data_IF_314106779584
#
_entry.id   IF_314106779584
#
_cell.length_a   1.000
_cell.length_b   1.000
_cell.length_c   1.000
_cell.angle_alpha   90.00
_cell.angle_beta   90.00
_cell.angle_gamma   90.00
#
_symmetry.space_group_name_H-M   'P 1'
#
loop_
_entity.id
_entity.type
_entity.pdbx_description
1 polymer ?
#
# COMPACT_ATOMS: atom_id res chain seq x y z
N UNK A 1 15.17 -39.87 19.24
CA UNK A 1 15.09 -39.60 18.36
C UNK A 1 14.03 -40.01 17.55
N UNK A 2 13.45 -38.78 17.00
CA UNK A 2 11.67 -39.10 17.06
C UNK A 2 11.60 -39.31 15.55
N UNK A 3 11.02 -40.03 15.27
CA UNK A 3 10.93 -39.76 13.17
C UNK A 3 9.55 -39.93 13.31
N UNK A 4 9.16 -38.54 13.02
CA UNK A 4 7.86 -37.62 12.18
C UNK A 4 7.62 -38.19 10.62
N UNK A 5 6.77 -39.38 10.77
CA UNK A 5 6.29 -39.68 9.35
C UNK A 5 5.31 -38.80 8.65
N UNK A 6 5.84 -37.93 7.44
CA UNK A 6 4.93 -36.99 7.15
C UNK A 6 3.88 -37.79 6.14
N UNK A 7 2.77 -37.66 6.26
CA UNK A 7 1.53 -38.49 5.68
C UNK A 7 1.07 -37.34 4.63
N UNK A 8 1.53 -37.96 3.48
CA UNK A 8 0.89 -37.40 1.98
C UNK A 8 -0.36 -37.17 1.83
N UNK A 9 -1.11 -35.72 1.62
CA UNK A 9 -2.02 -35.59 1.80
C UNK A 9 -3.15 -35.89 0.44
N UNK A 10 -3.73 -36.63 -0.14
CA UNK A 10 -4.61 -37.15 -1.27
C UNK A 10 -5.29 -35.79 -1.90
N UNK A 11 -4.64 -35.60 -2.94
CA UNK A 11 -5.53 -34.46 -3.84
C UNK A 11 -6.61 -34.66 -4.33
N UNK A 12 -8.08 -35.00 -3.51
CA UNK A 12 -9.37 -35.44 -4.56
C UNK A 12 -9.92 -34.75 -5.48
N UNK A 13 -9.75 -35.38 -6.80
CA UNK A 13 -10.22 -34.67 -8.21
C UNK A 13 -11.34 -34.09 -8.59
N UNK A 14 -12.62 -34.05 -7.74
CA UNK A 14 -13.90 -33.72 -7.91
C UNK A 14 -14.33 -32.12 -7.25
N UNK A 15 -13.87 -30.94 -8.23
CA UNK A 15 -14.36 -30.03 -7.93
C UNK A 15 -15.21 -29.21 -9.03
N UNK A 16 -16.49 -29.27 -8.82
CA UNK A 16 -17.50 -29.00 -9.66
C UNK A 16 -17.29 -27.42 -10.11
N UNK A 17 -16.77 -27.11 -11.51
CA UNK A 17 -17.29 -26.31 -12.40
C UNK A 17 -18.02 -24.66 -11.76
N UNK A 18 -17.02 -24.04 -11.22
CA UNK A 18 -18.32 -22.61 -11.04
C UNK A 18 -18.84 -22.27 -12.39
N UNK A 19 -19.71 -21.99 -12.34
CA UNK A 19 -20.80 -20.74 -13.16
C UNK A 19 -20.37 -19.89 -13.01
N UNK A 20 -19.89 -18.98 -13.68
CA UNK A 20 -19.38 -17.88 -13.88
C UNK A 20 -20.91 -17.04 -14.13
N UNK A 21 -21.39 -16.55 -12.63
CA UNK A 21 -22.69 -15.27 -13.25
C UNK A 21 -22.04 -14.18 -13.71
N UNK A 22 -22.50 -13.60 -14.18
CA UNK A 22 -22.36 -12.09 -14.94
C UNK A 22 -23.03 -11.55 -14.70
N UNK A 23 -22.55 -9.99 -14.47
CA UNK A 23 -22.93 -9.26 -13.60
C UNK A 23 -23.62 -8.44 -14.51
N UNK A 24 -25.16 -7.49 -13.88
CA UNK A 24 -25.73 -7.16 -14.83
C UNK A 24 -25.46 -5.90 -15.54
N UNK A 25 -25.76 -4.81 -16.49
CA UNK A 25 -25.06 -4.25 -17.30
C UNK A 25 -26.03 -3.32 -16.59
N UNK A 26 -25.55 -2.31 -15.66
CA UNK A 26 -26.43 -0.90 -15.60
C UNK A 26 -25.79 0.31 -16.66
N UNK A 27 -27.22 0.59 -17.45
CA UNK A 27 -27.11 1.48 -18.19
C UNK A 27 -27.68 3.10 -17.41
N UNK A 28 -26.72 3.73 -17.42
CA UNK A 28 -26.40 4.96 -17.06
C UNK A 28 -26.81 5.97 -17.72
N UNK A 29 -28.30 6.90 -18.06
CA UNK A 29 -28.46 7.84 -18.46
C UNK A 29 -27.88 9.09 -18.65
N UNK A 30 -27.93 9.91 -19.58
CA UNK A 30 -27.59 11.02 -19.74
C UNK A 30 -27.74 11.96 -18.88
N UNK A 31 -26.51 12.82 -18.33
CA UNK A 31 -27.13 14.34 -18.03
C UNK A 31 -27.03 15.29 -19.09
N UNK A 32 -28.01 16.28 -18.77
CA UNK A 32 -27.90 17.40 -19.77
C UNK A 32 -27.31 18.47 -19.96
N UNK A 33 -26.92 18.92 -20.70
CA UNK A 33 -25.67 20.14 -21.37
C UNK A 33 -26.61 21.56 -20.90
N UNK A 34 -26.33 22.46 -19.73
CA UNK A 34 -26.78 23.46 -19.33
C UNK A 34 -26.13 24.34 -19.88
N UNK A 35 -26.62 25.09 -21.06
CA UNK A 35 -26.18 26.54 -21.28
C UNK A 35 -26.52 27.36 -20.94
N UNK A 36 -25.92 28.29 -20.09
CA UNK A 36 -26.44 29.88 -19.99
C UNK A 36 -25.28 30.77 -20.68
N UNK A 37 -26.21 31.70 -20.68
CA UNK A 37 -26.04 32.83 -21.95
C UNK A 37 -24.50 34.05 -20.92
N UNK A 38 -23.82 34.71 -21.41
CA UNK A 38 -22.83 35.85 -21.52
C UNK A 38 -23.98 36.57 -21.02
N UNK A 39 -23.33 37.67 -20.28
CA UNK A 39 -23.74 38.70 -20.34
C UNK A 39 -22.89 39.64 -19.71
N UNK A 40 -22.40 40.84 -20.68
CA UNK A 40 -21.46 41.84 -19.88
C UNK A 40 -21.89 43.01 -18.69
N UNK A 41 -21.29 43.18 -17.66
CA UNK A 41 -20.85 44.44 -17.08
C UNK A 41 -20.18 44.86 -16.18
N UNK A 42 -19.18 45.61 -16.11
CA UNK A 42 -18.43 46.77 -15.00
C UNK A 42 -18.06 46.64 -14.00
N UNK A 43 -16.50 46.75 -13.88
CA UNK A 43 -15.41 46.42 -12.86
C UNK A 43 -16.02 47.37 -12.39
N UNK A 44 -15.65 47.29 -11.17
CA UNK A 44 -15.46 47.73 -9.65
C UNK A 44 -14.64 46.98 -8.94
N UNK A 45 -13.75 47.78 -8.09
CA UNK A 45 -12.34 47.43 -7.56
C UNK A 45 -12.82 47.53 -5.85
N UNK A 46 -13.32 46.02 -6.04
CA UNK A 46 -13.79 45.52 -4.28
C UNK A 46 -12.45 44.76 -3.52
N UNK A 47 -12.59 45.87 -2.22
CA UNK A 47 -11.32 45.26 -1.14
C UNK A 47 -11.81 44.05 -0.87
N UNK A 48 -10.60 42.81 -0.79
CA UNK A 48 -11.44 41.96 0.02
C UNK A 48 -12.17 42.42 1.37
N UNK A 49 -12.86 41.85 1.49
CA UNK A 49 -13.46 41.37 2.88
C UNK A 49 -13.06 39.96 3.84
N UNK A 50 -12.61 39.43 4.17
CA UNK A 50 -12.45 37.86 5.20
C UNK A 50 -13.48 37.45 5.03
N UNK A 51 -13.28 36.38 4.48
CA UNK A 51 -14.47 35.56 4.31
C UNK A 51 -14.77 34.14 5.38
N UNK A 52 -15.89 34.53 6.41
CA UNK A 52 -16.09 33.51 7.00
C UNK A 52 -16.57 32.47 7.06
N UNK A 53 -15.50 31.48 7.01
CA UNK A 53 -15.48 29.84 6.64
C UNK A 53 -16.95 29.24 6.97
N UNK A 54 -17.93 29.07 6.58
CA UNK A 54 -18.90 28.42 6.85
C UNK A 54 -18.30 27.08 7.53
N UNK A 55 -18.77 26.84 8.95
CA UNK A 55 -18.35 25.46 9.91
C UNK A 55 -19.10 24.34 8.88
N UNK A 56 -18.96 23.91 8.91
CA UNK A 56 -19.10 22.63 8.35
C UNK A 56 -19.08 21.82 9.58
N UNK A 57 -20.61 21.45 9.57
CA UNK A 57 -21.53 20.78 10.30
C UNK A 57 -21.59 19.53 10.19
N UNK A 58 -20.24 18.53 10.30
CA UNK A 58 -19.98 17.24 9.55
C UNK A 58 -20.55 16.30 10.53
N UNK A 59 -21.76 15.56 10.28
CA UNK A 59 -22.28 14.23 10.77
C UNK A 59 -21.05 13.56 11.34
N UNK A 60 -20.65 12.90 12.47
CA UNK A 60 -19.68 12.34 13.12
C UNK A 60 -19.62 10.48 12.98
N UNK A 61 -20.34 10.24 11.92
CA UNK A 61 -20.25 8.95 10.98
C UNK A 61 -19.69 9.40 9.78
N UNK A 62 -19.73 10.12 8.93
CA UNK A 62 -19.07 10.22 7.72
C UNK A 62 -17.90 10.32 7.11
N UNK A 63 -17.12 9.08 7.36
CA UNK A 63 -15.59 8.82 6.41
C UNK A 63 -14.39 9.24 7.18
N UNK A 64 -13.62 8.45 7.89
CA UNK A 64 -12.10 8.25 8.00
C UNK A 64 -11.73 7.19 6.90
N UNK A 65 -11.60 7.60 5.65
CA UNK A 65 -10.88 7.44 4.73
C UNK A 65 -9.50 8.31 4.84
N UNK A 66 -8.55 7.27 4.37
CA UNK A 66 -6.80 8.36 5.07
C UNK A 66 -6.70 9.15 4.17
N UNK A 67 -7.42 9.47 2.92
CA UNK A 67 -7.28 10.56 1.76
C UNK A 67 -7.87 11.69 2.69
N UNK A 68 -8.84 11.68 3.30
CA UNK A 68 -9.66 12.92 4.45
C UNK A 68 -9.05 12.99 4.87
N UNK A 69 -8.41 11.80 5.90
CA UNK A 69 -7.31 12.38 7.27
C UNK A 69 -6.22 13.41 6.73
N UNK A 70 -6.01 12.70 5.72
CA UNK A 70 -4.69 13.44 5.16
C UNK A 70 -5.19 15.23 4.59
N UNK A 71 -6.13 15.04 3.83
CA UNK A 71 -6.34 16.37 3.45
C UNK A 71 -6.96 17.15 4.78
N UNK A 72 -7.44 16.90 5.53
CA UNK A 72 -7.99 17.75 7.44
C UNK A 72 -6.35 18.32 7.82
N UNK A 73 -5.27 17.12 7.53
CA UNK A 73 -4.23 17.63 8.35
C UNK A 73 -3.52 18.53 7.33
N UNK A 74 -3.56 18.54 5.85
CA UNK A 74 -3.05 19.51 5.07
C UNK A 74 -3.91 20.90 5.08
N UNK A 75 -5.21 21.19 5.51
CA UNK A 75 -5.99 22.04 5.82
C UNK A 75 -5.79 22.59 7.01
N UNK A 76 -5.43 22.02 8.07
CA UNK A 76 -5.63 22.15 9.32
C UNK A 76 -3.67 23.07 9.57
N UNK A 77 -2.82 22.62 8.69
CA UNK A 77 -1.60 22.74 8.61
C UNK A 77 -1.75 24.42 7.47
N UNK A 78 -1.96 24.52 6.43
CA UNK A 78 -2.61 25.49 6.10
C UNK A 78 -3.27 26.78 6.86
N UNK A 79 -4.35 26.62 7.12
CA UNK A 79 -5.11 27.64 8.08
C UNK A 79 -4.21 28.10 9.60
N UNK A 80 -3.16 27.67 9.65
CA UNK A 80 -1.96 28.31 10.42
C UNK A 80 -1.82 29.87 10.15
N UNK A 81 -2.40 31.08 10.65
CA UNK A 81 -1.92 32.53 9.77
C UNK A 81 -0.40 32.89 9.69
N UNK A 82 0.37 31.84 10.16
CA UNK A 82 1.78 32.24 10.58
C UNK A 82 2.98 31.87 8.89
N UNK A 83 1.84 30.71 8.17
CA UNK A 83 2.68 30.99 6.74
C UNK A 83 3.96 29.88 6.63
N UNK A 84 4.43 29.87 8.22
CA UNK A 84 5.66 28.89 8.15
C UNK A 84 5.37 28.29 9.48
N UNK A 85 5.39 27.11 9.72
CA UNK A 85 5.99 26.08 10.29
C UNK A 85 7.45 26.31 10.55
N UNK A 86 7.80 26.82 11.01
CA UNK A 86 9.10 26.93 11.84
C UNK A 86 8.84 25.72 12.81
N UNK A 87 9.26 24.36 11.84
CA UNK A 87 9.67 23.75 12.95
C UNK A 87 11.48 24.40 13.92
N UNK A 88 10.73 24.98 14.52
CA UNK A 88 12.41 25.50 15.89
C UNK A 88 13.22 24.00 15.77
N UNK A 89 14.46 24.09 16.11
CA UNK A 89 15.09 23.14 16.18
C UNK A 89 15.45 22.80 17.64
N UNK A 90 14.03 22.93 18.32
CA UNK A 90 13.58 22.26 19.36
C UNK A 90 14.25 20.66 19.14
N UNK A 91 15.40 20.45 19.67
CA UNK A 91 15.82 18.84 20.19
C UNK A 91 14.83 17.99 20.52
N UNK A 92 14.00 17.67 20.25
CA UNK A 92 12.87 16.18 20.83
C UNK A 92 13.93 15.47 21.63
N UNK A 93 14.08 15.41 22.77
CA UNK A 93 14.97 14.16 23.72
C UNK A 93 14.59 13.24 23.43
N UNK A 94 14.86 12.23 23.61
CA UNK A 94 14.84 10.78 23.45
C UNK A 94 13.10 11.05 24.83
N UNK A 95 13.60 11.32 25.42
CA UNK A 95 12.30 11.30 27.12
C UNK A 95 11.22 11.89 26.34
N UNK A 96 11.57 13.24 25.74
CA UNK A 96 10.07 13.43 25.29
C UNK A 96 9.22 13.11 23.97
N UNK A 97 10.45 12.61 23.41
CA UNK A 97 9.64 11.29 21.88
C UNK A 97 9.30 10.09 22.15
N UNK A 98 9.67 9.59 23.62
CA UNK A 98 8.94 8.10 24.82
C UNK A 98 7.77 8.84 24.98
N UNK A 99 7.35 9.72 25.28
CA UNK A 99 6.32 10.64 25.79
C UNK A 99 5.16 10.95 24.49
N UNK A 100 5.45 11.67 23.88
CA UNK A 100 5.09 11.25 22.49
C UNK A 100 4.57 10.23 21.53
N UNK A 101 5.55 9.68 21.37
CA UNK A 101 5.29 8.18 21.08
C UNK A 101 4.72 7.71 22.18
N UNK A 102 3.63 7.22 22.94
CA UNK A 102 2.88 6.94 23.32
C UNK A 102 2.72 5.36 22.82
N UNK A 103 2.80 4.02 23.91
CA UNK A 103 2.95 2.83 23.32
C UNK A 103 1.49 2.73 22.82
N UNK A 104 1.18 1.70 21.97
CA UNK A 104 0.08 1.85 21.40
C UNK A 104 -0.64 1.43 22.57
N UNK A 105 -1.67 2.51 22.85
CA UNK A 105 -3.02 1.58 23.64
C UNK A 105 -3.75 0.97 23.25
N UNK A 106 -3.12 -0.24 22.86
CA UNK A 106 -4.42 -1.54 22.84
C UNK A 106 -5.10 -1.16 24.02
N UNK A 107 -5.37 -0.63 24.28
CA UNK A 107 -7.19 -0.57 25.05
C UNK A 107 -7.59 -2.16 24.87
N UNK A 108 -6.63 -2.94 25.96
CA UNK A 108 -6.74 -4.38 26.53
C UNK A 108 -8.49 -4.58 27.17
N UNK A 109 -9.07 -3.25 27.20
CA UNK A 109 -10.69 -3.31 27.24
C UNK A 109 -11.16 -3.84 25.90
N UNK A 110 -11.05 -5.33 25.75
CA UNK A 110 -11.53 -6.32 24.73
C UNK A 110 -12.96 -5.40 24.96
N UNK A 111 -14.12 -4.67 23.78
CA UNK A 111 -15.47 -4.82 24.21
C UNK A 111 -15.69 -6.01 24.40
N UNK A 112 -16.37 -6.09 25.57
CA UNK A 112 -16.95 -7.24 26.10
C UNK A 112 -18.01 -8.11 25.48
N UNK A 113 -17.90 -7.98 23.94
CA UNK A 113 -19.02 -8.96 23.29
C UNK A 113 -19.15 -10.24 24.02
N UNK A 114 -20.98 -10.22 24.04
CA UNK A 114 -21.26 -11.46 24.35
C UNK A 114 -20.64 -12.65 23.60
N UNK A 115 -20.19 -13.67 23.82
CA UNK A 115 -19.84 -14.57 22.83
C UNK A 115 -21.08 -15.28 22.13
N UNK A 116 -20.59 -15.38 20.38
CA UNK A 116 -21.48 -16.01 19.99
C UNK A 116 -22.23 -17.09 20.06
N UNK A 117 -23.39 -17.63 20.35
CA UNK A 117 -23.71 -19.19 20.38
C UNK A 117 -23.63 -20.11 19.62
N UNK A 118 -22.75 -20.32 19.64
CA UNK A 118 -22.05 -21.41 18.23
C UNK A 118 -22.98 -22.95 18.40
N UNK A 119 -23.64 -22.88 19.93
CA UNK A 119 -24.58 -24.36 19.33
C UNK A 119 -25.56 -24.34 19.21
N UNK A 120 -25.95 -23.22 18.36
CA UNK A 120 -27.14 -23.45 17.24
C UNK A 120 -26.74 -23.64 16.13
N UNK A 121 -25.53 -24.04 15.48
CA UNK A 121 -25.39 -24.85 14.29
C UNK A 121 -25.25 -26.41 14.63
N UNK A 122 -25.65 -26.76 16.03
CA UNK A 122 -25.17 -27.77 15.92
C UNK A 122 -26.68 -28.29 15.89
N UNK A 123 -27.05 -29.21 14.87
CA UNK A 123 -28.46 -29.96 14.71
C UNK A 123 -29.12 -30.56 15.73
N UNK A 124 -29.81 -29.92 16.81
CA UNK A 124 -29.81 -30.77 18.31
C UNK A 124 -31.63 -31.68 18.15
N UNK A 125 -31.94 -31.85 16.71
CA UNK A 125 -32.80 -32.66 16.62
C UNK A 125 -33.13 -32.72 15.04
N UNK A 126 -33.55 -34.55 14.56
CA UNK A 126 -33.89 -34.35 13.13
C UNK A 126 -35.18 -33.68 12.67
N UNK A 127 -35.04 -32.50 11.85
CA UNK A 127 -35.94 -31.52 11.18
C UNK A 127 -37.67 -31.79 10.76
N UNK A 128 -37.84 -33.21 11.15
CA UNK A 128 -39.24 -34.56 10.99
C UNK A 128 -40.30 -34.12 11.93
N UNK A 129 -39.51 -33.23 13.12
CA UNK A 129 -40.84 -33.05 14.24
C UNK A 129 -40.80 -31.51 15.00
N UNK A 130 -40.24 -30.75 14.27
CA UNK A 130 -40.33 -29.43 14.83
C UNK A 130 -41.61 -28.60 14.34
N UNK A 131 -42.44 -27.88 15.48
CA UNK A 131 -43.45 -27.03 15.01
C UNK A 131 -43.40 -25.95 14.02
N UNK A 132 -43.48 -25.16 13.64
CA UNK A 132 -43.49 -24.15 12.58
C UNK A 132 -42.81 -23.16 13.73
N UNK A 133 -43.62 -22.90 14.70
CA UNK A 133 -43.26 -21.67 15.68
C UNK A 133 -41.59 -22.10 16.17
N UNK A 134 -41.32 -23.08 16.26
CA UNK A 134 -39.97 -23.47 17.11
C UNK A 134 -38.71 -23.29 15.90
N UNK A 135 -39.21 -23.37 14.65
CA UNK A 135 -38.69 -23.06 13.18
C UNK A 135 -38.28 -21.66 13.55
N UNK A 136 -39.61 -20.78 13.38
CA UNK A 136 -39.68 -19.17 13.88
C UNK A 136 -38.58 -18.77 14.63
N UNK A 137 -38.42 -19.09 16.00
CA UNK A 137 -38.21 -18.94 17.08
C UNK A 137 -36.39 -19.25 16.38
N UNK A 138 -35.92 -20.19 15.94
CA UNK A 138 -34.58 -20.28 15.82
C UNK A 138 -34.13 -19.58 14.71
N UNK A 139 -35.10 -19.06 13.75
CA UNK A 139 -34.19 -18.77 12.23
C UNK A 139 -34.21 -17.16 13.13
N UNK A 140 -34.91 -16.81 14.14
CA UNK A 140 -35.04 -15.16 14.62
C UNK A 140 -32.80 -15.31 15.69
N UNK A 141 -32.90 -16.10 16.81
CA UNK A 141 -32.25 -16.81 17.03
C UNK A 141 -31.02 -16.91 16.31
N UNK A 142 -30.82 -17.56 15.43
CA UNK A 142 -29.95 -17.31 14.42
C UNK A 142 -29.47 -15.62 13.56
N UNK A 143 -30.26 -15.40 13.21
CA UNK A 143 -29.98 -14.08 12.96
C UNK A 143 -29.58 -12.91 13.96
N UNK A 144 -30.09 -13.12 14.95
CA UNK A 144 -29.59 -12.11 16.22
C UNK A 144 -28.02 -12.61 16.03
N UNK A 145 -27.63 -13.83 16.11
CA UNK A 145 -26.25 -14.57 16.64
C UNK A 145 -25.54 -14.29 15.34
N UNK A 146 -26.19 -14.39 14.05
CA UNK A 146 -25.37 -13.15 13.17
C UNK A 146 -25.22 -11.83 13.10
N UNK A 147 -25.98 -11.07 13.55
CA UNK A 147 -25.88 -9.89 13.42
C UNK A 147 -24.49 -9.25 14.67
N UNK A 148 -24.48 -10.19 15.77
CA UNK A 148 -23.39 -10.17 16.26
C UNK A 148 -22.38 -10.15 15.98
N UNK A 149 -21.94 -11.55 15.25
CA UNK A 149 -20.84 -11.89 14.60
C UNK A 149 -20.20 -10.61 13.59
N UNK A 150 -21.20 -10.53 12.62
CA UNK A 150 -20.85 -9.27 12.49
C UNK A 150 -20.57 -7.92 12.64
N UNK A 151 -20.83 -7.57 13.67
CA UNK A 151 -20.62 -6.24 14.67
C UNK A 151 -18.80 -6.61 15.00
N UNK A 152 -19.00 -7.89 15.61
CA UNK A 152 -17.69 -7.95 15.96
C UNK A 152 -16.46 -8.30 15.39
N UNK A 153 -16.60 -8.58 13.89
CA UNK A 153 -15.58 -8.56 12.64
C UNK A 153 -15.35 -7.00 12.20
N UNK A 154 -16.83 -6.39 12.00
CA UNK A 154 -16.42 -5.19 11.82
C UNK A 154 -15.55 -4.35 13.00
N UNK A 155 -15.80 -4.70 14.34
CA UNK A 155 -14.82 -4.23 15.45
C UNK A 155 -13.87 -4.95 15.48
N UNK A 156 -13.17 -6.36 14.99
CA UNK A 156 -11.83 -6.69 14.73
C UNK A 156 -10.96 -5.94 13.87
N UNK A 157 -12.25 -5.49 12.38
CA UNK A 157 -11.11 -5.12 11.11
C UNK A 157 -10.99 -3.79 11.49
N UNK A 158 -11.83 -2.93 12.29
CA UNK A 158 -10.95 -1.54 12.57
C UNK A 158 -9.90 -1.97 13.18
N UNK A 159 -9.79 -2.68 14.51
CA UNK A 159 -8.76 -2.63 15.62
C UNK A 159 -7.42 -3.01 14.34
N UNK A 160 -7.65 -4.00 13.64
CA UNK A 160 -6.73 -4.48 13.18
C UNK A 160 -5.98 -3.31 12.17
N UNK A 161 -7.29 -2.63 11.65
CA UNK A 161 -6.36 -1.22 10.65
C UNK A 161 -6.04 -0.15 11.42
N UNK A 162 -6.05 0.07 12.57
CA UNK A 162 -5.77 0.95 13.70
C UNK A 162 -4.19 0.55 13.66
N UNK A 163 -4.06 -0.34 14.30
CA UNK A 163 -2.74 -0.85 14.84
C UNK A 163 -1.54 -1.13 13.27
N UNK A 164 -2.18 -1.57 12.07
CA UNK A 164 -1.55 -1.81 10.93
C UNK A 164 -0.99 0.43 10.91
N UNK A 165 -2.10 1.04 10.87
CA UNK A 165 -1.74 2.46 10.94
C UNK A 165 -0.50 3.11 11.63
N UNK A 166 -0.84 2.04 12.66
CA UNK A 166 -0.21 2.70 13.95
C UNK A 166 1.92 2.42 13.43
N UNK A 167 1.71 1.18 13.34
CA UNK A 167 2.37 0.44 12.31
C UNK A 167 3.48 1.30 11.67
N UNK A 168 2.79 1.96 10.36
CA UNK A 168 2.68 2.67 9.50
C UNK A 168 3.62 3.56 9.56
N UNK A 169 3.02 4.74 11.23
CA UNK A 169 3.61 5.56 11.51
C UNK A 169 4.75 5.54 12.05
N UNK A 170 4.91 4.81 12.92
CA UNK A 170 6.08 4.39 13.88
C UNK A 170 7.53 4.31 12.33
N UNK A 171 7.11 3.12 11.28
CA UNK A 171 8.31 3.16 10.66
C UNK A 171 8.46 4.00 9.45
N UNK A 172 7.76 5.17 9.73
CA UNK A 172 7.72 6.26 8.81
C UNK A 172 8.79 7.56 9.69
N UNK A 173 8.80 7.19 11.60
CA UNK A 173 9.62 8.43 12.36
C UNK A 173 10.87 7.34 12.01
N UNK A 174 10.96 6.37 12.14
CA UNK A 174 12.23 5.53 12.29
C UNK A 174 12.97 5.63 11.07
N UNK A 175 12.42 5.82 9.54
CA UNK A 175 12.92 6.17 8.43
C UNK A 175 13.38 7.82 9.02
N UNK A 176 12.96 8.43 9.42
CA UNK A 176 13.42 10.30 9.47
C UNK A 176 14.27 9.89 10.23
N UNK A 177 14.18 9.29 11.65
CA UNK A 177 15.49 9.56 11.91
C UNK A 177 16.93 8.83 11.61
N UNK A 178 16.93 7.42 11.35
CA UNK A 178 17.74 7.39 9.88
C UNK A 178 18.39 7.88 9.00
N UNK A 179 17.16 8.82 8.50
CA UNK A 179 17.90 9.86 7.31
C UNK A 179 18.67 10.79 7.95
N UNK A 180 18.29 11.44 9.47
CA UNK A 180 18.40 12.66 10.07
C UNK A 180 20.03 12.24 11.01
N UNK A 181 19.88 11.06 11.08
CA UNK A 181 21.04 10.22 11.40
C UNK A 181 22.46 10.34 10.41
N UNK A 182 21.88 9.93 9.29
CA UNK A 182 23.15 9.76 8.10
C UNK A 182 23.34 10.97 7.57
N UNK A 183 22.62 12.26 7.57
CA UNK A 183 22.76 13.58 6.96
C UNK A 183 23.73 14.07 8.28
N UNK A 184 24.04 13.65 9.35
CA UNK A 184 25.01 14.86 10.79
C UNK A 184 26.16 13.97 10.10
N UNK A 185 25.97 12.24 9.99
CA UNK A 185 27.29 11.39 9.88
C UNK A 185 27.82 11.49 8.66
N UNK A 186 27.01 11.89 7.87
CA UNK A 186 27.85 11.79 6.09
C UNK A 186 28.23 13.61 5.38
N UNK A 187 27.89 14.53 6.25
CA UNK A 187 28.52 15.48 6.27
C UNK A 187 29.72 15.62 6.00
N UNK A 188 30.73 16.09 5.32
CA UNK A 188 31.93 16.18 5.31
C UNK A 188 32.72 16.96 6.55
N UNK A 189 32.24 16.94 7.64
CA UNK A 189 32.76 17.73 9.08
C UNK A 189 34.22 17.27 8.92
N UNK A 190 34.95 17.71 8.39
CA UNK A 190 36.51 18.05 7.85
C UNK A 190 37.44 18.49 9.83
N UNK A 191 36.86 19.01 10.32
CA UNK A 191 36.72 18.62 12.19
C UNK A 191 36.29 17.27 12.44
N UNK A 192 36.43 16.18 12.17
CA UNK A 192 36.51 14.94 13.07
C UNK A 192 37.62 15.15 14.10
N UNK A 193 37.50 15.59 15.30
CA UNK A 193 37.84 15.34 16.43
C UNK A 193 37.87 13.50 16.02
N UNK A 194 38.80 13.09 15.91
CA UNK A 194 38.82 11.91 16.19
C UNK A 194 38.64 11.55 17.84
N UNK A 195 37.10 10.99 18.20
CA UNK A 195 37.45 10.75 19.38
C UNK A 195 38.10 9.05 19.56
N UNK A 196 39.28 9.17 20.25
CA UNK A 196 39.98 7.97 20.68
C UNK A 196 39.49 7.59 21.44
N UNK A 197 38.77 6.44 20.99
CA UNK A 197 37.73 5.38 21.12
C UNK A 197 39.04 4.86 22.33
N UNK A 198 38.44 4.09 23.33
CA UNK A 198 39.52 3.33 24.44
C UNK A 198 39.77 2.39 23.89
N UNK A 199 41.14 1.96 24.24
CA UNK A 199 41.78 1.10 23.29
C UNK A 199 41.16 -0.67 23.17
N UNK A 200 40.62 -0.68 24.58
CA UNK A 200 39.87 -1.58 24.52
C UNK A 200 38.71 -2.30 24.15
N UNK A 201 37.85 -1.44 22.89
CA UNK A 201 36.76 -1.61 21.82
C UNK A 201 37.27 -1.76 21.02
N UNK A 202 38.22 -2.66 20.74
CA UNK A 202 39.07 -2.63 19.18
C UNK A 202 38.15 -3.97 18.77
N UNK A 203 38.48 -5.00 19.89
CA UNK A 203 38.14 -6.57 19.85
C UNK A 203 36.31 -6.76 19.49
N UNK A 204 35.57 -6.18 19.98
CA UNK A 204 34.09 -6.42 19.71
C UNK A 204 33.91 -5.90 18.34
N UNK A 205 33.58 -4.75 18.32
CA UNK A 205 33.98 -3.83 16.69
C UNK A 205 33.81 -5.29 15.53
N UNK A 206 35.37 -6.04 15.29
CA UNK A 206 35.81 -6.73 14.73
C UNK A 206 34.66 -8.18 14.83
N UNK A 207 34.47 -8.23 15.98
CA UNK A 207 33.26 -9.65 15.95
C UNK A 207 31.96 -9.30 15.51
N UNK A 208 31.20 -7.87 15.52
CA UNK A 208 30.23 -7.41 14.92
C UNK A 208 30.46 -7.08 13.66
N UNK A 209 31.31 -6.36 13.06
CA UNK A 209 31.08 -6.70 11.73
C UNK A 209 31.36 -8.04 10.60
N UNK A 210 32.04 -8.73 11.21
CA UNK A 210 32.09 -10.26 10.90
C UNK A 210 30.66 -11.03 10.71
N UNK A 211 29.52 -10.80 11.96
CA UNK A 211 27.96 -10.65 12.24
C UNK A 211 27.47 -10.32 11.35
N UNK A 212 27.70 -8.84 11.09
CA UNK A 212 26.92 -8.11 10.22
C UNK A 212 27.13 -8.39 8.38
N UNK A 213 28.72 -9.10 7.88
CA UNK A 213 29.12 -9.48 7.12
C UNK A 213 28.29 -11.08 6.91
N UNK A 214 27.75 -11.71 7.85
CA UNK A 214 27.46 -12.90 7.71
C UNK A 214 25.82 -12.77 7.32
N UNK A 215 25.30 -11.96 8.27
CA UNK A 215 23.69 -11.72 8.23
C UNK A 215 23.49 -10.65 6.19
N UNK A 216 24.15 -10.32 5.88
CA UNK A 216 24.23 -9.63 4.77
C UNK A 216 24.51 -10.66 3.51
N UNK A 217 24.54 -11.88 3.35
CA UNK A 217 24.72 -12.88 2.42
C UNK A 217 22.93 -13.52 2.14
N UNK A 218 22.35 -13.85 2.99
CA UNK A 218 21.01 -14.41 2.81
C UNK A 218 20.15 -13.70 1.80
N UNK A 219 20.20 -12.37 2.44
CA UNK A 219 19.39 -11.19 2.00
C UNK A 219 19.53 -11.22 0.07
N UNK A 220 20.49 -11.31 -0.07
CA UNK A 220 20.91 -11.13 -1.42
C UNK A 220 20.34 -12.20 -1.94
N UNK A 221 20.36 -13.43 -1.80
CA UNK A 221 19.72 -14.78 -2.41
C UNK A 221 18.37 -14.59 -2.80
N UNK A 222 17.31 -14.39 -1.55
CA UNK A 222 16.54 -14.13 -1.47
C UNK A 222 15.56 -13.40 -2.63
N UNK A 223 16.50 -11.69 -2.94
CA UNK A 223 16.54 -10.58 -3.69
C UNK A 223 16.28 -11.76 -5.00
N UNK A 224 16.96 -12.39 -5.43
CA UNK A 224 17.26 -12.89 -6.90
C UNK A 224 16.64 -13.75 -7.04
N UNK A 225 16.24 -14.96 -5.95
CA UNK A 225 15.06 -15.71 -6.02
C UNK A 225 13.64 -15.49 -6.50
N UNK A 226 13.18 -14.45 -5.64
CA UNK A 226 12.16 -13.32 -5.83
C UNK A 226 12.40 -12.29 -7.52
N UNK A 227 13.14 -12.10 -7.99
CA UNK A 227 13.27 -11.42 -9.50
C UNK A 227 13.52 -12.79 -10.63
N UNK A 228 13.78 -14.09 -10.16
CA UNK A 228 13.68 -15.16 -11.05
C UNK A 228 12.15 -15.37 -11.18
N UNK A 229 11.59 -15.36 -9.91
CA UNK A 229 9.96 -15.98 -9.78
C UNK A 229 9.09 -14.72 -10.73
N UNK A 230 9.43 -13.33 -10.67
CA UNK A 230 8.69 -12.35 -10.94
C UNK A 230 9.24 -12.68 -13.06
N UNK A 231 10.28 -12.83 -13.12
CA UNK A 231 10.76 -12.86 -14.31
C UNK A 231 9.95 -14.20 -15.57
N UNK A 232 9.91 -15.16 -14.87
CA UNK A 232 9.15 -16.46 -14.90
C UNK A 232 7.66 -16.24 -14.89
N UNK A 233 7.09 -15.52 -13.92
CA UNK A 233 5.38 -15.15 -14.46
C UNK A 233 5.15 -13.80 -15.16
N UNK A 234 6.17 -13.49 -15.59
CA UNK A 234 6.02 -12.17 -16.67
C UNK A 234 6.37 -13.09 -17.91
N UNK A 235 7.23 -13.87 -18.26
CA UNK A 235 7.01 -14.75 -19.67
C UNK A 235 5.77 -15.57 -19.59
N UNK A 236 5.38 -16.14 -18.67
CA UNK A 236 4.07 -16.83 -19.11
C UNK A 236 3.09 -15.77 -19.32
N UNK A 237 2.70 -14.76 -18.40
CA UNK A 237 1.49 -13.76 -19.26
C UNK A 237 1.96 -12.95 -20.42
N UNK A 238 3.34 -13.29 -21.06
CA UNK A 238 3.44 -12.87 -22.40
C UNK A 238 3.19 -13.59 -23.48
N UNK A 239 3.28 -15.20 -22.88
CA UNK A 239 2.52 -16.01 -24.16
C UNK A 239 1.29 -16.37 -23.92
N UNK A 240 0.50 -16.14 -22.93
CA UNK A 240 -1.16 -15.94 -22.66
C UNK A 240 -1.70 -14.96 -23.33
N UNK A 241 -0.89 -13.67 -23.42
CA UNK A 241 -1.50 -12.44 -23.73
C UNK A 241 -1.06 -13.04 -25.54
N UNK A 242 0.16 -13.41 -26.18
CA UNK A 242 0.50 -14.01 -27.36
C UNK A 242 -0.47 -15.05 -27.76
N UNK A 243 -1.16 -15.89 -27.16
CA UNK A 243 -2.24 -16.72 -27.52
C UNK A 243 -3.80 -15.54 -27.94
N UNK A 244 -3.36 -14.90 -26.32
CA UNK A 244 -5.15 -13.99 -26.39
C UNK A 244 -5.45 -13.24 -27.83
N UNK A 245 -4.11 -12.72 -28.77
CA UNK A 245 -4.06 -11.60 -29.65
C UNK A 245 -3.96 -12.87 -31.09
N UNK A 246 -3.60 -13.92 -31.07
CA UNK A 246 -3.77 -14.84 -32.08
C UNK A 246 -5.23 -15.24 -32.24
N UNK A 247 -5.90 -15.49 -31.30
CA UNK A 247 -7.23 -16.21 -31.36
C UNK A 247 -7.89 -15.09 -31.77
N UNK A 248 -7.99 -13.77 -31.22
CA UNK A 248 -8.63 -12.61 -31.23
C UNK A 248 -8.57 -11.71 -33.05
N UNK A 249 -7.04 -12.32 -34.05
CA UNK A 249 -7.09 -12.17 -34.80
C UNK A 249 -7.64 -13.02 -36.07
N UNK A 250 -7.51 -14.43 -35.84
CA UNK A 250 -8.48 -15.09 -36.41
C UNK A 250 -10.27 -15.14 -36.16
N UNK A 251 -10.84 -14.23 -34.70
CA UNK A 251 -11.88 -14.10 -34.83
C UNK A 251 -12.16 -12.82 -35.67
N UNK A 252 -11.54 -11.91 -35.62
CA UNK A 252 -11.40 -10.90 -36.55
C UNK A 252 -11.46 -10.69 -37.94
N UNK A 253 -10.92 -12.04 -38.41
CA UNK A 253 -10.66 -12.63 -39.40
C UNK A 253 -12.09 -12.95 -39.87
N UNK A 254 -12.28 -13.75 -39.26
CA UNK A 254 -13.74 -14.39 -39.89
C UNK A 254 -14.94 -13.50 -39.69
N UNK A 255 -15.06 -12.27 -38.61
CA UNK A 255 -16.09 -11.22 -38.57
C UNK A 255 -15.96 -10.56 -39.94
N UNK A 256 -14.56 -10.27 -40.37
CA UNK A 256 -14.47 -9.81 -41.63
C UNK A 256 -15.33 -10.46 -43.08
N UNK A 257 -14.49 -11.31 -42.85
CA UNK A 257 -14.98 -12.42 -43.94
C UNK A 257 -16.82 -12.47 -43.95
N UNK A 258 -17.50 -12.44 -42.73
CA UNK A 258 -18.38 -12.50 -42.75
C UNK A 258 -19.27 -11.10 -42.67
N UNK A 259 -18.51 -9.54 -43.80
CA UNK A 259 -18.93 -8.68 -44.02
C UNK A 259 -19.30 -7.87 -42.54
N UNK A 260 -18.71 -7.86 -41.55
CA UNK A 260 -18.98 -6.95 -40.16
C UNK A 260 -18.25 -5.78 -40.63
N UNK A 261 -18.93 -4.69 -40.17
CA UNK A 261 -18.60 -3.34 -40.55
C UNK A 261 -17.60 -3.04 -38.65
N UNK A 262 -16.40 -2.50 -39.81
CA UNK A 262 -15.01 -2.06 -38.65
C UNK A 262 -15.21 -1.58 -37.30
N UNK A 263 -16.61 -0.93 -37.28
CA UNK A 263 -16.74 -0.39 -35.51
C UNK A 263 -17.47 -2.37 -34.93
N UNK A 264 -17.67 -3.09 -35.50
CA UNK A 264 -18.07 -3.85 -34.66
C UNK A 264 -17.27 -4.76 -34.57
N UNK A 265 -16.16 -4.48 -34.69
CA UNK A 265 -14.56 -5.56 -34.37
C UNK A 265 -14.63 -5.29 -33.15
N UNK A 266 -14.23 -6.56 -32.28
CA UNK A 266 -13.55 -6.60 -30.83
C UNK A 266 -12.47 -5.80 -30.46
N UNK A 267 -12.14 -4.86 -29.64
CA UNK A 267 -11.24 -4.25 -29.49
C UNK A 267 -10.03 -5.49 -29.15
N UNK A 268 -8.41 -5.24 -29.31
CA UNK A 268 -7.56 -5.84 -29.04
C UNK A 268 -7.37 -6.04 -27.59
N UNK A 269 -7.24 -7.29 -27.51
CA UNK A 269 -6.52 -7.58 -25.95
C UNK A 269 -5.19 -6.64 -25.50
N UNK A 270 -5.72 -5.90 -24.48
CA UNK A 270 -4.38 -5.31 -23.88
C UNK A 270 -3.38 -5.98 -23.15
N UNK A 271 -2.10 -6.01 -23.21
CA UNK A 271 -1.05 -6.62 -22.33
C UNK A 271 -1.17 -5.30 -20.52
N UNK A 272 -1.43 -6.77 -19.46
CA UNK A 272 -1.73 -5.86 -18.26
C UNK A 272 -0.20 -5.51 -18.11
N UNK A 273 -0.04 -4.78 -16.97
CA UNK A 273 1.65 -4.17 -17.12
C UNK A 273 2.41 -4.92 -16.36
N UNK A 274 3.69 -4.92 -16.38
CA UNK A 274 4.59 -5.73 -15.95
C UNK A 274 4.03 -5.47 -14.32
N UNK A 275 4.73 -6.80 -13.67
CA UNK A 275 3.94 -6.63 -12.42
C UNK A 275 5.32 -5.59 -11.91
N UNK A 276 5.17 -4.56 -11.63
CA UNK A 276 6.47 -3.52 -10.88
C UNK A 276 6.62 -4.77 -9.04
N UNK A 277 7.80 -4.70 -9.05
CA UNK A 277 8.29 -5.79 -7.66
C UNK A 277 8.02 -4.26 -6.88
N UNK A 278 7.19 -3.66 -6.20
CA UNK A 278 7.53 -2.45 -5.13
C UNK A 278 8.64 -2.75 -4.80
N UNK A 279 9.80 -2.03 -5.00
CA UNK A 279 10.81 -1.94 -4.47
C UNK A 279 10.34 -1.28 -3.09
N UNK A 280 10.52 -2.12 -2.19
CA UNK A 280 11.11 -1.86 -0.80
C UNK A 280 11.92 -0.96 -0.85
N UNK A 281 11.94 0.46 -1.21
CA UNK A 281 13.29 1.45 -1.51
C UNK A 281 13.25 2.08 0.06
N UNK A 282 14.27 0.99 0.51
CA UNK A 282 15.32 1.64 0.89
C UNK A 282 15.93 2.28 -0.15
N UNK A 283 15.45 3.93 -0.03
CA UNK A 283 15.75 4.86 -0.41
C UNK A 283 17.43 5.06 -0.32
N UNK A 284 18.13 4.21 -1.20
CA UNK A 284 19.55 4.56 -1.53
C UNK A 284 19.67 5.76 -2.35
N UNK A 285 19.42 7.13 -2.72
CA UNK A 285 19.97 7.83 -3.17
C UNK A 285 21.07 8.15 -3.58
N UNK A 286 21.91 7.33 -4.70
CA UNK A 286 22.78 7.34 -5.14
C UNK A 286 23.37 8.42 -5.47
N UNK A 287 23.32 9.85 -4.86
CA UNK A 287 24.11 11.18 -5.71
C UNK A 287 25.77 11.11 -5.52
N UNK A 288 25.93 11.18 -7.10
CA UNK A 288 27.05 10.61 -6.96
C UNK A 288 27.39 11.00 -8.33
N UNK A 289 26.73 12.21 -9.09
CA UNK A 289 27.12 13.10 -10.34
C UNK A 289 28.39 13.66 -9.74
N UNK A 290 29.55 12.73 -10.48
CA UNK A 290 31.02 13.46 -10.30
C UNK A 290 31.46 13.59 -11.82
N UNK A 291 31.27 14.17 -12.98
CA UNK A 291 31.99 14.68 -13.63
C UNK A 291 33.35 15.37 -13.61
N UNK A 292 34.16 14.71 -13.06
CA UNK A 292 35.09 15.08 -13.54
C UNK A 292 35.90 15.02 -15.12
N UNK A 293 35.68 15.97 -15.00
CA UNK A 293 35.75 16.74 -16.42
C UNK A 293 37.52 16.55 -16.68
N UNK A 294 38.55 15.36 -17.08
CA UNK A 294 39.73 15.43 -17.37
C UNK A 294 39.84 15.60 -18.58
N UNK A 295 39.91 17.04 -19.29
CA UNK A 295 40.59 17.13 -21.08
C UNK A 295 41.77 17.05 -20.56
N UNK A 296 42.15 15.71 -20.98
CA UNK A 296 43.25 15.41 -21.46
C UNK A 296 43.82 16.04 -22.89
N UNK A 297 43.99 17.41 -22.70
CA UNK A 297 44.99 17.88 -23.94
C UNK A 297 46.29 17.04 -24.46
N UNK A 298 45.91 16.32 -25.57
CA UNK A 298 46.88 15.73 -26.35
C UNK A 298 47.28 16.40 -27.69
N UNK A 299 47.88 17.67 -27.06
CA UNK A 299 49.00 18.49 -28.25
C UNK A 299 50.20 17.46 -28.68
N UNK A 300 50.02 16.83 -29.55
CA UNK A 300 51.43 16.67 -29.80
C UNK A 300 51.38 16.46 -31.50
N UNK A 301 51.97 17.46 -32.14
CA UNK A 301 51.83 17.38 -33.71
C UNK A 301 52.70 16.18 -34.14
N UNK A 302 52.60 15.61 -34.88
CA UNK A 302 53.59 15.34 -36.50
C UNK A 302 53.16 16.00 -37.96
N UNK A 303 53.93 17.12 -37.99
CA UNK A 303 54.49 17.71 -38.93
C UNK A 303 55.46 16.52 -39.54
N UNK A 304 55.11 16.39 -41.13
CA UNK A 304 56.81 15.77 -41.54
C UNK A 304 57.20 14.59 -42.58
N UNK A 305 56.55 14.99 -44.17
CA UNK A 305 57.58 14.58 -44.93
C UNK A 305 57.49 13.68 -46.06
N UNK A 306 57.64 13.63 -47.22
CA UNK A 306 57.75 13.03 -48.25
C UNK A 306 56.54 11.74 -48.66
#
# INVERSE_FOLDING_TARGET
MANHTFTHLEVHPNSPEQQQLNPPVINSPSASVFTSPMGPFHLIPSTPCPHQKRRHDGDPNVLDTPSKCMWLLGAALGSTSAGSILLSKAKVTHLEMSEIIKAPIIQHEDPTFPEPDWSLLKPNAPLQHQSQAKLEQMIEELTLNLSLVYQMIVGQRGIIEAANAQLLIQNLGMIKMNWALHEKEGGENKDRTVLKLSPNGKENAKLQEQADKASRKPAQGDWKAEKEQIEVLWKEMQRDHALAVCAWQEHCEQLKQAGAKKKDLLKKPKLALKPTLKKVTEDKEDNGDNEDGSESDSDDGNDGND
#
